data_IF_118314776416
#
_entry.id   IF_118314776416
#
_cell.length_a   1.000
_cell.length_b   1.000
_cell.length_c   1.000
_cell.angle_alpha   90.00
_cell.angle_beta   90.00
_cell.angle_gamma   90.00
#
_symmetry.space_group_name_H-M   'P 1'
#
loop_
_entity.id
_entity.type
_entity.pdbx_description
1 polymer ?
#
# COMPACT_ATOMS: atom_id res chain seq x y z
N UNK A 1 -17.49 -12.29 -10.39
CA UNK A 1 -15.78 -11.68 -10.48
C UNK A 1 -15.88 -10.12 -10.66
N UNK A 2 -15.16 -9.15 -9.73
CA UNK A 2 -15.52 -7.71 -10.18
C UNK A 2 -14.58 -7.22 -11.54
N UNK A 3 -15.82 -6.62 -12.31
CA UNK A 3 -15.00 -6.25 -13.60
C UNK A 3 -13.96 -4.89 -13.66
N UNK A 4 -12.97 -5.07 -13.43
CA UNK A 4 -11.87 -4.16 -13.43
C UNK A 4 -11.72 -3.30 -14.54
N UNK A 5 -12.38 -1.98 -14.50
CA UNK A 5 -12.47 -1.36 -15.94
C UNK A 5 -10.36 -1.22 -16.27
N UNK A 6 -10.25 -0.65 -17.57
CA UNK A 6 -8.93 -0.70 -18.20
C UNK A 6 -8.15 -0.06 -17.52
N UNK A 7 -8.89 1.40 -16.91
CA UNK A 7 -8.10 2.14 -15.83
C UNK A 7 -7.47 1.24 -14.32
N UNK A 8 -8.32 0.68 -14.14
CA UNK A 8 -7.97 -0.29 -12.55
C UNK A 8 -7.06 -1.13 -12.99
N UNK A 9 -7.17 -1.96 -14.05
CA UNK A 9 -6.32 -2.61 -14.28
C UNK A 9 -4.31 -2.08 -14.33
N UNK A 10 -4.30 -0.79 -15.07
CA UNK A 10 -3.33 -0.22 -15.10
C UNK A 10 -2.89 0.62 -13.94
N UNK A 11 -3.85 1.01 -13.07
CA UNK A 11 -3.45 1.62 -11.70
C UNK A 11 -2.54 0.20 -10.98
N UNK A 12 -3.51 -0.49 -11.27
CA UNK A 12 -3.29 -1.97 -9.94
C UNK A 12 -1.81 -2.59 -10.73
N UNK A 13 -1.51 -2.52 -12.21
CA UNK A 13 -0.64 -2.64 -12.53
C UNK A 13 0.75 -1.83 -12.12
N UNK A 14 0.79 -0.58 -12.30
CA UNK A 14 1.55 0.20 -11.38
C UNK A 14 1.74 -0.10 -10.03
N UNK A 15 0.69 -0.13 -9.24
CA UNK A 15 0.98 -0.39 -8.18
C UNK A 15 2.11 -1.82 -7.70
N UNK A 16 1.78 -2.95 -8.71
CA UNK A 16 2.23 -3.95 -8.48
C UNK A 16 3.52 -3.91 -8.89
N UNK A 17 3.83 -3.10 -10.10
CA UNK A 17 5.12 -2.87 -10.41
C UNK A 17 6.00 -2.05 -9.15
N UNK A 18 5.65 -1.01 -8.62
CA UNK A 18 6.21 -0.37 -7.86
C UNK A 18 6.09 -1.16 -6.06
N UNK A 19 5.92 -1.35 -6.03
CA UNK A 19 5.68 -2.89 -5.34
C UNK A 19 6.90 -3.57 -5.19
N UNK A 20 7.00 -4.00 -6.72
CA UNK A 20 8.22 -4.76 -6.80
C UNK A 20 9.27 -4.38 -6.85
N UNK A 21 9.62 -3.51 -7.71
CA UNK A 21 10.61 -2.55 -7.36
C UNK A 21 11.16 -2.00 -5.99
N UNK A 22 10.23 -1.30 -5.52
CA UNK A 22 10.30 -1.11 -3.82
C UNK A 22 10.66 -2.41 -2.96
N UNK A 23 10.00 -3.95 -3.56
CA UNK A 23 10.54 -4.69 -2.89
C UNK A 23 12.31 -5.13 -2.96
N UNK A 24 12.41 -5.05 -4.10
CA UNK A 24 13.63 -5.32 -4.50
C UNK A 24 15.04 -4.67 -3.93
N UNK A 25 14.50 -3.15 -4.55
CA UNK A 25 15.45 -2.31 -3.65
C UNK A 25 15.44 -1.99 -2.41
N UNK A 26 14.36 -2.64 -1.38
CA UNK A 26 14.51 -2.45 -0.47
C UNK A 26 15.64 -3.33 0.42
N UNK A 27 15.56 -4.55 -0.16
CA UNK A 27 15.79 -6.24 0.45
C UNK A 27 17.26 -6.17 -0.02
N UNK A 28 17.73 -5.73 -1.51
CA UNK A 28 18.63 -5.98 -1.70
C UNK A 28 20.02 -4.76 -0.83
N UNK A 29 19.24 -3.67 -0.18
CA UNK A 29 20.26 -3.01 0.51
C UNK A 29 19.96 -3.44 1.70
N UNK A 30 18.84 -3.78 2.60
CA UNK A 30 18.59 -4.44 3.81
C UNK A 30 19.52 -5.49 4.16
N UNK A 31 19.59 -6.54 2.91
CA UNK A 31 20.50 -7.79 2.76
C UNK A 31 22.18 -7.88 3.04
N UNK A 32 22.28 -6.68 2.21
CA UNK A 32 23.42 -5.99 2.24
C UNK A 32 23.83 -5.61 3.88
N UNK A 33 23.05 -4.52 4.41
CA UNK A 33 23.55 -3.98 5.45
C UNK A 33 23.23 -5.26 6.85
N UNK A 34 22.70 -6.30 6.85
CA UNK A 34 22.78 -7.45 7.92
C UNK A 34 23.63 -8.48 7.47
N UNK A 35 24.85 -8.40 6.15
CA UNK A 35 25.58 -9.51 6.14
C UNK A 35 27.00 -8.64 5.80
N UNK A 36 26.81 -6.85 5.69
CA UNK A 36 28.38 -6.76 5.62
C UNK A 36 28.31 -6.04 7.19
N UNK A 37 27.54 -5.25 7.84
CA UNK A 37 27.81 -4.41 9.04
C UNK A 37 27.09 -4.46 10.30
N UNK A 38 25.99 -4.99 10.03
CA UNK A 38 25.07 -5.53 11.31
C UNK A 38 24.57 -6.14 11.61
N UNK A 39 24.10 -7.60 12.43
CA UNK A 39 22.55 -7.89 12.76
C UNK A 39 21.49 -6.92 13.48
N UNK A 40 22.00 -6.08 13.92
CA UNK A 40 21.00 -5.19 14.54
C UNK A 40 19.80 -4.52 13.93
N UNK A 41 18.93 -4.37 14.27
CA UNK A 41 17.88 -3.15 13.50
C UNK A 41 17.95 -2.12 14.46
N UNK A 42 18.24 -1.94 15.45
CA UNK A 42 18.74 -0.33 16.23
C UNK A 42 20.06 0.21 15.45
N UNK A 43 21.02 -0.46 15.35
CA UNK A 43 21.94 -0.10 13.82
C UNK A 43 21.74 0.06 12.49
N UNK A 44 20.93 -0.35 12.50
CA UNK A 44 20.13 0.19 10.69
C UNK A 44 19.39 1.18 11.28
N UNK A 45 18.62 1.37 12.06
CA UNK A 45 18.06 3.18 12.72
C UNK A 45 19.06 3.95 12.76
N UNK A 46 20.08 3.42 13.39
CA UNK A 46 21.19 4.75 13.66
C UNK A 46 22.10 5.37 12.86
N UNK A 47 22.17 3.89 11.51
CA UNK A 47 23.17 3.96 10.54
C UNK A 47 22.16 5.59 9.34
N UNK A 48 20.41 5.16 9.32
CA UNK A 48 19.75 5.92 8.89
C UNK A 48 19.82 7.60 9.78
N UNK A 49 20.74 7.78 10.86
CA UNK A 49 21.09 8.81 10.87
C UNK A 49 22.14 9.14 10.91
N UNK A 50 23.07 8.71 10.21
CA UNK A 50 24.59 9.09 10.23
C UNK A 50 24.89 10.30 9.78
N UNK A 51 24.35 10.91 8.91
CA UNK A 51 24.48 12.18 8.41
C UNK A 51 23.65 13.19 7.96
N UNK A 52 23.30 14.59 7.89
CA UNK A 52 22.39 15.03 7.73
C UNK A 52 21.25 14.84 6.71
N UNK A 53 21.69 14.54 5.24
CA UNK A 53 21.61 13.68 4.22
C UNK A 53 20.53 12.16 4.48
N UNK A 54 21.04 11.45 5.08
CA UNK A 54 20.49 10.63 5.33
C UNK A 54 19.19 10.52 6.41
N UNK A 55 19.80 11.70 7.26
CA UNK A 55 18.92 11.78 8.56
C UNK A 55 17.59 13.02 8.10
N UNK A 56 17.78 13.56 6.88
CA UNK A 56 16.64 13.91 6.02
C UNK A 56 15.58 13.08 5.55
N UNK A 57 16.56 11.64 5.06
CA UNK A 57 15.30 11.08 3.90
C UNK A 57 14.83 10.32 4.94
N UNK A 58 15.19 9.84 6.31
CA UNK A 58 14.92 9.32 7.33
C UNK A 58 13.91 9.41 7.81
N UNK A 59 13.93 10.69 8.11
CA UNK A 59 12.80 11.70 8.61
C UNK A 59 11.63 12.04 7.52
N UNK A 60 11.86 12.21 6.55
CA UNK A 60 10.80 12.42 5.19
C UNK A 60 9.77 11.04 5.12
N UNK A 61 10.38 10.10 5.12
CA UNK A 61 10.08 8.52 4.96
C UNK A 61 9.56 7.73 6.57
N UNK A 62 9.55 8.48 7.32
CA UNK A 62 8.56 8.39 8.35
C UNK A 62 7.52 8.82 8.99
N UNK A 63 7.59 10.60 8.58
CA UNK A 63 6.64 11.08 8.30
C UNK A 63 5.59 10.61 7.53
N UNK A 64 5.87 10.27 6.13
CA UNK A 64 5.14 9.82 5.18
C UNK A 64 4.37 8.77 5.34
N UNK A 65 5.20 7.77 5.81
CA UNK A 65 5.04 6.45 6.37
C UNK A 65 4.11 6.23 7.48
N UNK A 66 3.75 7.35 8.47
CA UNK A 66 2.88 7.73 9.40
C UNK A 66 1.53 8.47 8.55
N UNK A 67 1.63 9.24 7.82
CA UNK A 67 0.31 9.51 6.73
C UNK A 67 0.19 8.70 6.14
N UNK A 68 0.48 7.48 5.74
CA UNK A 68 0.33 6.59 4.67
C UNK A 68 -0.23 5.60 5.56
N UNK A 69 0.04 5.09 6.78
CA UNK A 69 -0.77 4.30 7.99
C UNK A 69 -1.85 5.03 8.24
N UNK A 70 -2.06 6.56 8.33
CA UNK A 70 -3.53 6.89 8.87
C UNK A 70 -4.03 7.13 7.11
N UNK A 71 -4.08 7.10 6.64
CA UNK A 71 -4.55 6.82 5.42
C UNK A 71 -5.43 5.31 5.08
N UNK A 72 -4.19 4.54 5.32
CA UNK A 72 -4.73 3.43 4.83
C UNK A 72 -5.81 2.83 6.52
N UNK A 73 -5.60 2.94 7.61
CA UNK A 73 -6.79 2.71 8.70
C UNK A 73 -8.04 3.19 8.33
N UNK A 74 -7.53 4.97 8.06
CA UNK A 74 -9.30 5.56 7.85
C UNK A 74 -9.90 5.49 6.54
N UNK A 75 -8.97 4.82 5.17
CA UNK A 75 -9.89 4.49 4.03
C UNK A 75 -10.45 3.02 4.14
N UNK A 76 -9.27 1.83 5.38
CA UNK A 76 -9.97 1.02 5.17
C UNK A 76 -11.68 0.47 5.78
N UNK A 77 -11.48 1.72 7.14
CA UNK A 77 -12.64 1.74 7.75
C UNK A 77 -13.54 2.15 7.10
N UNK A 78 -13.72 3.28 5.68
CA UNK A 78 -14.33 3.71 5.17
C UNK A 78 -15.49 3.18 4.15
N UNK A 79 -14.16 2.10 3.67
CA UNK A 79 -14.41 1.17 2.47
C UNK A 79 -14.83 -0.56 3.10
N UNK A 80 -14.75 -0.43 4.45
CA UNK A 80 -15.06 -1.97 4.86
C UNK A 80 -14.05 -3.33 4.66
N UNK A 81 -12.88 -2.96 4.34
CA UNK A 81 -11.74 -3.97 3.78
C UNK A 81 -11.24 -4.04 5.42
N UNK A 82 -11.52 -5.73 5.71
CA UNK A 82 -10.79 -6.33 6.69
C UNK A 82 -9.75 -6.57 6.72
N UNK A 83 -8.97 -6.58 7.79
CA UNK A 83 -7.59 -6.53 8.10
C UNK A 83 -6.82 -5.49 7.59
N UNK A 84 -6.53 -4.19 7.62
CA UNK A 84 -6.22 -3.59 7.52
C UNK A 84 -4.60 -3.91 7.67
N UNK A 85 -4.67 -4.15 9.00
CA UNK A 85 -3.05 -4.59 9.87
C UNK A 85 -1.94 -5.24 10.00
N UNK A 86 -2.63 -6.02 8.58
CA UNK A 86 -1.54 -6.90 7.62
C UNK A 86 -0.68 -6.03 6.89
N UNK A 87 -1.08 -4.77 6.47
CA UNK A 87 -0.21 -3.94 5.39
C UNK A 87 0.40 -3.33 6.78
N UNK A 88 -0.11 -2.65 7.97
CA UNK A 88 0.87 -2.45 8.75
C UNK A 88 2.02 -2.81 9.72
N UNK A 89 1.69 -4.50 9.97
CA UNK A 89 2.69 -5.15 10.30
C UNK A 89 3.83 -5.87 8.53
N UNK A 90 3.11 -5.92 7.38
CA UNK A 90 4.29 -6.10 6.46
C UNK A 90 4.94 -4.86 6.22
N UNK A 91 4.35 -3.69 6.30
CA UNK A 91 5.30 -2.29 6.39
C UNK A 91 6.45 -1.98 7.52
N UNK A 92 6.21 -2.79 8.89
CA UNK A 92 7.34 -3.07 9.41
C UNK A 92 8.23 -4.05 8.81
N UNK A 93 7.41 -5.19 8.43
CA UNK A 93 8.76 -6.49 8.34
C UNK A 93 9.23 -6.31 7.06
N UNK A 94 8.89 -5.28 5.88
CA UNK A 94 9.08 -5.15 4.47
C UNK A 94 9.67 -3.84 4.01
N UNK A 95 8.43 -2.71 4.00
CA UNK A 95 8.77 -1.45 4.20
C UNK A 95 7.37 -0.91 3.78
N UNK A 96 7.29 0.47 4.48
CA UNK A 96 5.75 1.21 3.96
C UNK A 96 5.71 1.35 2.36
N UNK A 97 7.04 1.52 1.74
CA UNK A 97 6.78 1.66 0.42
C UNK A 97 6.76 0.33 -0.60
N UNK A 98 6.41 -0.91 -0.02
CA UNK A 98 5.92 -2.46 -0.70
C UNK A 98 4.67 -2.27 0.17
N UNK A 99 3.97 -2.27 1.08
CA UNK A 99 3.18 -2.92 1.89
C UNK A 99 2.15 -1.21 1.25
N UNK A 100 2.28 -0.72 1.10
CA UNK A 100 1.17 0.84 0.76
C UNK A 100 0.83 0.51 -0.55
N UNK A 101 1.48 0.55 -1.51
CA UNK A 101 0.90 -0.09 -3.15
C UNK A 101 -0.27 -1.28 -3.28
N UNK A 102 0.45 -2.22 -1.98
CA UNK A 102 -0.40 -3.60 -2.29
C UNK A 102 -1.70 -3.15 -1.54
N UNK A 103 -1.45 -2.34 -0.54
CA UNK A 103 -3.42 -1.88 0.29
C UNK A 103 -4.03 -0.99 -0.80
N UNK A 104 -3.01 -0.25 -1.37
CA UNK A 104 -3.89 0.39 -2.69
C UNK A 104 -4.35 -0.30 -3.81
N UNK A 105 -4.20 -1.58 -4.12
CA UNK A 105 -4.77 -2.31 -4.93
C UNK A 105 -5.79 -3.39 -4.23
N UNK A 106 -5.48 -3.92 -3.42
CA UNK A 106 -7.10 -3.65 -1.94
C UNK A 106 -7.87 -2.94 -2.52
N UNK A 107 -7.70 -1.68 -1.85
CA UNK A 107 -8.46 -0.71 -2.49
C UNK A 107 -9.14 -0.85 -3.75
N UNK A 108 -8.58 -0.75 -4.94
CA UNK A 108 -8.75 -0.44 -6.11
C UNK A 108 -10.08 -1.65 -6.54
N UNK A 109 -9.86 -2.91 -5.96
CA UNK A 109 -10.65 -3.92 -5.85
C UNK A 109 -11.79 -4.02 -5.17
N UNK A 110 -11.74 -3.46 -4.17
CA UNK A 110 -13.05 -3.07 -3.29
C UNK A 110 -14.01 -2.10 -3.55
N UNK A 111 -12.94 -1.14 -4.42
CA UNK A 111 -13.81 0.05 -5.43
C UNK A 111 -14.96 -0.28 -6.50
N UNK A 112 -13.71 -1.29 -6.99
CA UNK A 112 -14.81 -1.84 -8.50
C UNK A 112 -15.68 -2.85 -8.09
N UNK A 113 -15.66 -3.25 -6.85
CA UNK A 113 -16.88 -4.35 -6.50
C UNK A 113 -18.26 -3.29 -6.43
N UNK A 114 -17.82 -2.31 -5.43
CA UNK A 114 -18.74 -1.67 -4.75
C UNK A 114 -19.45 -0.91 -6.18
N UNK A 115 -18.70 -0.53 -7.01
CA UNK A 115 -19.71 0.44 -8.40
C UNK A 115 -19.93 -1.28 -9.37
N UNK A 116 -19.61 -2.06 -9.39
CA UNK A 116 -21.07 -3.08 -9.67
C UNK A 116 -22.27 -3.22 -9.61
N UNK A 117 -22.10 -3.43 -7.89
CA UNK A 117 -23.49 -3.24 -7.23
C UNK A 117 -24.49 -2.38 -7.41
N UNK A 118 -23.94 -0.88 -7.67
CA UNK A 118 -24.56 0.35 -7.69
C UNK A 118 -24.68 0.23 -9.07
N UNK A 119 -24.52 -0.07 -9.96
CA UNK A 119 -25.10 0.05 -11.35
C UNK A 119 -25.88 -1.20 -11.81
N UNK A 120 -25.90 -2.32 -10.79
CA UNK A 120 -27.06 -3.23 -10.96
C UNK A 120 -28.18 -2.77 -10.13
N UNK A 121 -28.26 -1.90 -9.25
CA UNK A 121 -29.34 -1.25 -8.27
C UNK A 121 -29.95 -0.36 -8.82
N UNK A 122 -29.12 0.78 -9.71
CA UNK A 122 -29.55 1.02 -10.59
C UNK A 122 -30.28 0.96 -12.19
N UNK A 123 -29.92 -0.43 -12.47
CA UNK A 123 -30.68 -1.13 -13.99
C UNK A 123 -31.90 -1.72 -13.21
N UNK A 124 -31.93 -2.77 -11.95
CA UNK A 124 -33.03 -2.97 -11.50
C UNK A 124 -34.07 -1.69 -11.38
N UNK A 125 -33.56 -0.55 -10.53
CA UNK A 125 -34.55 0.40 -10.60
C UNK A 125 -35.03 0.75 -11.71
N UNK A 126 -34.41 1.21 -12.55
CA UNK A 126 -34.91 1.99 -13.77
C UNK A 126 -36.02 0.44 -14.17
N UNK A 127 -35.74 -0.76 -14.60
CA UNK A 127 -36.21 -1.77 -15.28
C UNK A 127 -37.98 -2.01 -14.37
N UNK A 128 -38.29 -1.59 -13.08
CA UNK A 128 -39.15 -1.38 -12.07
C UNK A 128 -40.24 -0.27 -12.78
N UNK A 129 -39.19 1.09 -13.33
CA UNK A 129 -40.22 2.27 -13.74
C UNK A 129 -40.71 2.58 -15.20
N UNK A 130 -40.16 1.17 -15.76
CA UNK A 130 -41.03 1.03 -17.76
C UNK A 130 -41.95 -0.09 -17.17
N UNK A 131 -42.10 -0.75 -16.18
CA UNK A 131 -43.47 -1.71 -16.19
C UNK A 131 -44.25 -1.24 -15.45
#
# INVERSE_FOLDING_TARGET
MAMLTRNDKIVCGTYAVIAVVALVATWWNNIGFFTTESTSLIDFFRSGYANYGSSSLTNDLLLFGLAAFVFMVVEARRIGIPKVWIYIVLSAVVAVSVAFPLFLIRRQLVLADRRVVELQRKLASRDSLLN
#
